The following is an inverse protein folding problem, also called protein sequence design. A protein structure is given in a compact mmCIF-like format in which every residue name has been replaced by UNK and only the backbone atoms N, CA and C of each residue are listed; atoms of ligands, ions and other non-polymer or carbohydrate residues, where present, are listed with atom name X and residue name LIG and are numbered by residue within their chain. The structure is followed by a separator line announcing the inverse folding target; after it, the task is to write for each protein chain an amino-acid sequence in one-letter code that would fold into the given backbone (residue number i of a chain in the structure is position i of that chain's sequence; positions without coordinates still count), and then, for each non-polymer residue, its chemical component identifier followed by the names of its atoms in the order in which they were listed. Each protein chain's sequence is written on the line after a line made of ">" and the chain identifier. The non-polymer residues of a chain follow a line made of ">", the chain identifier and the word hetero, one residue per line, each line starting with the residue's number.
data_IF_316741829382
#
_entry.id   IF_316741829382
#
_cell.length_a   1.000
_cell.length_b   1.000
_cell.length_c   1.000
_cell.angle_alpha   90.00
_cell.angle_beta   90.00
_cell.angle_gamma   90.00
#
_symmetry.space_group_name_H-M   'P 1'
#
loop_
_entity.id
_entity.type
_entity.pdbx_description
1 polymer ?
#
# COMPACT_ATOMS: atom_id res chain seq x y z
N UNK A 1 -31.80 32.08 -15.57
CA UNK A 1 -30.99 30.63 -15.16
C UNK A 1 -29.01 31.19 -14.96
N UNK A 2 -28.75 31.65 -14.24
CA UNK A 2 -27.61 32.59 -13.92
C UNK A 2 -26.15 31.19 -14.59
N UNK A 3 -25.61 31.12 -15.77
CA UNK A 3 -24.47 30.07 -15.62
C UNK A 3 -23.37 30.95 -14.30
N UNK A 4 -22.89 29.97 -13.47
CA UNK A 4 -22.21 29.97 -12.80
C UNK A 4 -20.47 30.27 -13.33
N UNK A 5 -20.16 30.53 -13.53
CA UNK A 5 -18.48 30.48 -14.55
C UNK A 5 -17.77 29.66 -13.26
N UNK A 6 -17.61 28.54 -13.42
CA UNK A 6 -16.77 27.67 -12.66
C UNK A 6 -15.57 28.65 -12.77
N UNK A 7 -14.79 29.33 -11.76
CA UNK A 7 -13.75 30.14 -11.79
C UNK A 7 -12.95 29.17 -10.89
N UNK A 8 -11.92 28.81 -11.74
CA UNK A 8 -10.93 27.94 -11.93
C UNK A 8 -9.82 28.31 -11.33
N UNK A 9 -9.43 29.19 -10.57
CA UNK A 9 -8.57 29.91 -9.92
C UNK A 9 -9.06 29.51 -8.40
N UNK A 10 -10.15 30.30 -8.10
CA UNK A 10 -10.98 29.87 -6.64
C UNK A 10 -11.43 28.16 -6.57
N UNK A 11 -11.54 27.80 -7.40
CA UNK A 11 -11.64 26.02 -6.95
C UNK A 11 -9.77 25.55 -6.73
N UNK A 12 -9.16 25.82 -7.27
CA UNK A 12 -7.50 25.82 -7.60
C UNK A 12 -7.17 26.20 -5.89
N UNK A 13 -7.61 27.09 -5.61
CA UNK A 13 -7.13 27.77 -4.41
C UNK A 13 -7.80 26.85 -2.81
N UNK A 14 -9.47 26.49 -3.22
CA UNK A 14 -9.69 25.78 -2.13
C UNK A 14 -8.85 24.02 -2.17
N UNK A 15 -8.92 24.01 -3.42
CA UNK A 15 -8.27 22.51 -2.95
C UNK A 15 -7.12 22.17 -2.75
N UNK A 16 -6.17 23.56 -2.93
CA UNK A 16 -4.88 23.40 -2.60
C UNK A 16 -5.18 24.00 -1.10
N UNK A 17 -6.01 24.78 -0.32
CA UNK A 17 -6.11 24.99 1.01
C UNK A 17 -6.78 23.28 2.25
N UNK A 18 -7.50 22.48 1.28
CA UNK A 18 -7.91 21.25 1.70
C UNK A 18 -6.86 19.97 1.74
N UNK A 19 -5.75 20.10 1.08
CA UNK A 19 -4.39 19.55 0.41
C UNK A 19 -3.62 19.88 1.45
N UNK A 20 -3.27 21.11 1.54
CA UNK A 20 -2.59 21.38 2.56
C UNK A 20 -2.90 21.99 3.87
N UNK A 21 -4.43 21.77 3.57
CA UNK A 21 -4.66 22.02 5.42
C UNK A 21 -4.63 21.72 6.73
N UNK A 22 -4.25 22.06 7.73
CA UNK A 22 -4.03 21.04 8.90
C UNK A 22 -5.66 20.41 9.63
N UNK A 23 -6.85 20.85 8.96
CA UNK A 23 -8.32 20.06 9.17
C UNK A 23 -8.21 18.48 8.87
N UNK A 24 -8.95 17.89 9.47
CA UNK A 24 -9.42 16.49 9.59
C UNK A 24 -7.88 15.31 9.46
N UNK A 25 -6.86 15.25 10.00
CA UNK A 25 -5.55 14.77 9.62
C UNK A 25 -5.99 13.18 9.86
N UNK A 26 -6.84 12.60 10.60
CA UNK A 26 -7.22 11.53 10.83
C UNK A 26 -8.04 11.24 9.50
N UNK A 27 -8.85 11.97 8.84
CA UNK A 27 -9.82 11.42 7.81
C UNK A 27 -8.46 11.33 6.47
N UNK A 28 -7.89 12.65 6.02
CA UNK A 28 -6.33 12.61 5.27
C UNK A 28 -5.54 11.54 5.37
N UNK A 29 -5.41 11.30 6.58
CA UNK A 29 -4.18 9.87 7.09
C UNK A 29 -5.02 8.63 6.42
N UNK A 30 -6.10 8.25 6.15
CA UNK A 30 -6.98 7.36 6.23
C UNK A 30 -7.15 7.13 4.77
N UNK A 31 -6.98 8.21 3.72
CA UNK A 31 -6.81 8.45 2.16
C UNK A 31 -5.67 7.88 2.14
N UNK A 32 -4.56 7.32 2.58
CA UNK A 32 -3.39 6.71 2.52
C UNK A 32 -3.36 5.32 1.77
N UNK A 33 -4.16 4.99 2.57
CA UNK A 33 -5.08 3.05 2.62
C UNK A 33 -6.02 2.86 0.80
N UNK A 34 -6.21 3.98 0.15
CA UNK A 34 -6.92 3.85 -0.90
C UNK A 34 -5.46 3.23 -2.06
N UNK A 35 -5.61 1.72 -2.86
CA UNK A 35 -4.46 1.09 -3.34
C UNK A 35 -3.72 1.57 -4.23
N UNK A 36 -2.85 1.58 -4.24
CA UNK A 36 -1.63 1.59 -5.64
C UNK A 36 -1.14 3.32 -5.10
N UNK A 37 -2.26 4.39 -4.92
CA UNK A 37 -1.88 6.22 -4.66
C UNK A 37 -2.33 6.56 -3.97
N UNK A 38 -3.36 6.30 -2.76
CA UNK A 38 -3.78 6.66 -1.90
C UNK A 38 -2.64 7.65 -0.98
N UNK A 39 -1.56 6.62 -0.80
CA UNK A 39 -0.01 7.16 0.20
C UNK A 39 0.25 8.42 -0.54
N UNK A 40 0.39 8.43 -1.38
CA UNK A 40 0.93 9.78 -2.08
C UNK A 40 0.56 10.90 -1.69
N UNK A 41 -0.82 11.13 -1.67
CA UNK A 41 -1.12 12.67 -1.22
C UNK A 41 -1.17 12.95 0.01
N UNK A 42 -0.55 12.10 1.85
CA UNK A 42 -0.76 12.82 2.75
C UNK A 42 1.13 12.49 2.78
N UNK A 43 1.58 11.68 1.94
CA UNK A 43 3.43 12.05 1.87
C UNK A 43 3.65 13.16 1.41
N UNK A 44 2.84 13.87 0.00
CA UNK A 44 3.31 15.19 -0.18
C UNK A 44 2.94 15.97 0.21
N UNK A 45 1.67 16.28 0.23
CA UNK A 45 0.82 17.77 1.00
C UNK A 45 0.78 17.90 2.30
N UNK A 46 1.23 16.51 3.59
CA UNK A 46 1.01 16.54 4.53
C UNK A 46 1.84 15.31 5.40
N UNK A 47 3.21 15.48 4.85
CA UNK A 47 4.35 14.78 5.72
C UNK A 47 4.46 15.20 6.79
N UNK A 48 4.27 16.94 7.45
CA UNK A 48 4.44 17.45 8.84
C UNK A 48 3.90 16.77 9.99
N UNK A 49 2.42 16.21 9.22
CA UNK A 49 1.36 15.60 10.36
C UNK A 49 2.10 14.33 10.74
N UNK A 50 2.31 14.20 11.79
CA UNK A 50 3.59 12.51 11.91
C UNK A 50 1.71 11.30 12.18
N UNK A 51 0.61 12.08 11.93
CA UNK A 51 -0.70 10.72 11.60
C UNK A 51 -0.58 10.67 10.46
N UNK A 52 -0.47 11.85 9.24
CA UNK A 52 -0.12 11.54 8.02
C UNK A 52 1.16 10.83 7.88
N UNK A 53 2.23 10.88 8.09
CA UNK A 53 3.66 10.21 7.94
C UNK A 53 3.49 8.85 7.79
N UNK A 54 2.41 8.50 9.42
CA UNK A 54 2.92 7.38 9.68
C UNK A 54 1.87 6.25 9.09
N UNK A 55 0.79 6.59 8.64
CA UNK A 55 -0.20 6.11 7.54
C UNK A 55 0.19 6.20 6.04
N UNK A 56 0.73 6.69 5.62
CA UNK A 56 1.10 7.14 4.15
C UNK A 56 2.39 5.80 4.21
N UNK A 57 3.59 5.42 5.23
CA UNK A 57 4.13 4.70 5.29
C UNK A 57 4.01 3.16 5.51
N UNK A 58 2.95 3.04 6.39
CA UNK A 58 2.27 1.78 6.39
C UNK A 58 1.21 1.10 5.39
N UNK A 59 0.91 2.33 4.34
CA UNK A 59 -0.03 1.99 3.30
C UNK A 59 0.79 1.87 2.17
N UNK A 60 2.58 2.56 1.93
CA UNK A 60 3.68 2.28 0.95
C UNK A 60 4.16 1.12 1.16
N UNK A 61 3.93 0.27 2.20
CA UNK A 61 4.78 -0.92 2.72
C UNK A 61 3.78 -2.02 2.27
N UNK A 62 1.94 -1.88 2.30
CA UNK A 62 1.27 -2.81 2.09
C UNK A 62 1.40 -2.87 0.59
N UNK A 63 1.27 -1.51 -0.23
CA UNK A 63 1.24 -1.84 -1.64
C UNK A 63 2.49 -2.62 -2.43
N UNK A 64 3.84 -2.21 -1.34
CA UNK A 64 5.16 -2.91 -1.94
C UNK A 64 4.91 -4.17 -1.67
N UNK A 65 4.34 -4.73 -0.43
CA UNK A 65 4.33 -6.23 -0.49
C UNK A 65 3.28 -7.15 -1.39
N UNK A 66 2.51 -6.32 -1.57
CA UNK A 66 1.30 -6.71 -3.06
C UNK A 66 1.99 -6.75 -4.11
N UNK A 67 2.37 -5.78 -4.52
CA UNK A 67 3.11 -6.02 -6.11
C UNK A 67 4.52 -6.55 -5.75
N UNK A 68 5.03 -7.04 -4.59
CA UNK A 68 6.32 -7.98 -4.64
C UNK A 68 5.31 -9.56 -4.54
N UNK A 69 4.79 -9.83 -4.01
CA UNK A 69 3.48 -11.21 -4.29
C UNK A 69 3.12 -11.39 -5.27
N UNK A 70 2.36 -10.07 -6.35
CA UNK A 70 2.39 -9.85 -7.75
C UNK A 70 3.17 -11.12 -8.73
N UNK A 71 4.55 -10.07 -8.32
CA UNK A 71 5.88 -10.30 -9.02
C UNK A 71 6.30 -12.24 -8.87
N UNK A 72 5.62 -12.27 -7.53
CA UNK A 72 6.41 -13.86 -7.35
C UNK A 72 5.52 -14.59 -7.89
N UNK A 73 3.52 -14.43 -8.02
CA UNK A 73 2.84 -15.19 -8.68
C UNK A 73 3.37 -15.62 -10.08
N UNK A 74 3.58 -13.93 -10.96
CA UNK A 74 4.08 -13.58 -12.31
C UNK A 74 5.10 -14.37 -12.68
N UNK A 75 5.72 -14.75 -11.96
CA UNK A 75 7.27 -15.65 -12.10
C UNK A 75 6.83 -16.86 -12.17
N UNK A 76 6.23 -17.39 -11.40
CA UNK A 76 5.92 -18.85 -11.27
C UNK A 76 4.78 -19.04 -12.05
N UNK A 77 4.07 -18.13 -12.92
CA UNK A 77 3.23 -18.45 -14.00
C UNK A 77 4.42 -18.55 -15.50
N UNK A 78 4.72 -17.80 -15.29
CA UNK A 78 5.62 -17.14 -16.61
C UNK A 78 6.92 -17.94 -17.18
N UNK A 79 7.78 -18.16 -15.45
CA UNK A 79 9.38 -18.58 -16.00
C UNK A 79 9.09 -20.10 -16.43
N UNK A 80 9.96 -20.82 -17.68
CA UNK A 80 9.46 -21.60 -18.51
C UNK A 80 9.61 -22.73 -17.37
N UNK A 81 11.21 -23.43 -16.70
CA UNK A 81 10.97 -24.40 -15.94
C UNK A 81 10.12 -24.27 -15.19
N UNK A 82 9.71 -23.54 -14.04
CA UNK A 82 8.72 -23.72 -13.18
C UNK A 82 7.08 -23.60 -14.06
N UNK A 83 7.11 -23.41 -14.48
CA UNK A 83 5.46 -23.43 -15.06
C UNK A 83 5.41 -24.52 -15.85
N UNK A 84 6.41 -25.16 -16.68
CA UNK A 84 6.54 -26.54 -17.04
C UNK A 84 5.83 -27.80 -16.11
N UNK A 85 7.06 -27.78 -15.20
CA UNK A 85 6.73 -27.92 -13.94
C UNK A 85 5.16 -28.32 -13.19
N UNK A 86 4.82 -26.89 -13.01
CA UNK A 86 3.69 -26.47 -12.61
C UNK A 86 2.28 -27.33 -13.07
N UNK A 87 2.15 -27.02 -14.48
CA UNK A 87 1.67 -27.16 -15.83
C UNK A 87 1.50 -29.41 -15.65
N UNK A 88 2.93 -30.04 -15.33
CA UNK A 88 3.22 -31.16 -15.43
C UNK A 88 2.01 -32.26 -14.51
N UNK A 89 1.74 -31.12 -13.03
CA UNK A 89 0.67 -31.61 -11.68
C UNK A 89 -0.75 -30.73 -11.75
N UNK A 90 -0.65 -30.39 -12.99
CA UNK A 90 -2.23 -29.24 -13.60
C UNK A 90 -2.32 -28.40 -12.17
N UNK A 91 -1.58 -28.34 -11.37
CA UNK A 91 -1.13 -27.04 -10.21
C UNK A 91 -1.29 -25.31 -10.72
N UNK A 92 -0.59 -25.43 -12.25
CA UNK A 92 -0.34 -23.95 -12.26
C UNK A 92 -1.46 -23.02 -12.58
N UNK A 93 -2.68 -23.55 -13.02
CA UNK A 93 -3.45 -21.70 -12.47
C UNK A 93 -4.15 -21.76 -11.72
N UNK A 94 -4.33 -23.33 -11.14
CA UNK A 94 -5.11 -23.48 -9.32
C UNK A 94 -4.39 -22.70 -8.47
N UNK A 95 -2.90 -23.14 -8.33
CA UNK A 95 -2.26 -22.48 -7.11
C UNK A 95 -2.10 -20.56 -7.49
N UNK A 96 -1.53 -20.16 -8.92
CA UNK A 96 -1.69 -18.98 -8.95
C UNK A 96 -2.87 -18.09 -8.81
N UNK A 97 -3.88 -18.90 -9.12
CA UNK A 97 -5.31 -17.88 -9.19
C UNK A 97 -5.35 -17.68 -7.38
N UNK A 98 -5.44 -18.66 -6.57
CA UNK A 98 -5.46 -18.78 -5.14
C UNK A 98 -4.57 -17.85 -4.49
N UNK A 99 -3.24 -17.73 -5.27
CA UNK A 99 -2.18 -17.04 -4.32
C UNK A 99 -2.80 -15.44 -4.75
N UNK A 100 -3.21 -14.88 -5.57
CA UNK A 100 -3.73 -13.56 -5.96
C UNK A 100 -4.94 -13.39 -5.82
N UNK A 101 -6.11 -14.46 -5.39
CA UNK A 101 -6.85 -14.13 -4.48
C UNK A 101 -6.67 -13.53 -3.08
N UNK A 102 -5.86 -14.27 -2.61
CA UNK A 102 -5.89 -14.05 -1.47
C UNK A 102 -4.67 -12.57 -1.55
N UNK A 103 -3.59 -12.60 -2.15
CA UNK A 103 -3.13 -11.16 -2.53
C UNK A 103 -4.27 -10.05 -2.30
N UNK A 104 -5.50 -10.40 -3.28
CA UNK A 104 -6.24 -9.01 -3.93
C UNK A 104 -7.03 -8.85 -2.11
N UNK A 105 -7.69 -10.06 -1.20
CA UNK A 105 -8.70 -10.19 0.14
C UNK A 105 -7.23 -9.45 0.90
N UNK A 106 -6.35 -10.05 0.96
CA UNK A 106 -4.76 -9.50 1.77
C UNK A 106 -4.88 -7.86 1.88
N UNK A 107 -4.51 -6.93 0.76
CA UNK A 107 -4.35 -5.83 0.63
C UNK A 107 -5.99 -5.18 0.93
N UNK A 108 -7.19 -5.63 0.17
CA UNK A 108 -8.59 -4.75 0.80
C UNK A 108 -8.53 -4.87 2.15
N UNK A 109 -8.23 -6.09 3.41
CA UNK A 109 -8.86 -6.10 4.55
C UNK A 109 -8.14 -5.35 5.71
N UNK A 110 -6.26 -5.74 5.08
CA UNK A 110 -5.47 -4.35 5.48
C UNK A 110 -5.95 -2.82 5.17
N UNK A 111 -6.20 -2.81 3.63
CA UNK A 111 -6.50 -1.12 3.90
C UNK A 111 -7.64 -0.94 4.45
N UNK A 112 -8.66 -1.61 4.66
CA UNK A 112 -9.81 -0.96 5.11
C UNK A 112 -9.59 -0.91 6.76
N UNK A 113 -8.67 -2.02 7.17
CA UNK A 113 -8.21 -2.07 8.83
C UNK A 113 -7.29 -0.65 9.03
N UNK A 114 -6.15 -0.48 8.40
CA UNK A 114 -5.96 0.75 7.92
C UNK A 114 -6.64 2.19 8.31
N UNK A 115 -7.46 2.16 7.41
CA UNK A 115 -8.22 3.44 7.31
C UNK A 115 -9.07 3.73 8.55
N UNK A 116 -9.39 2.36 8.67
CA UNK A 116 -10.47 2.90 10.05
C UNK A 116 -8.89 3.26 11.33
N UNK A 117 -8.26 2.47 11.40
CA UNK A 117 -7.06 3.10 12.50
C UNK A 117 -6.76 4.34 12.19
N UNK A 118 -6.69 4.96 10.80
CA UNK A 118 -6.50 6.21 10.62
C UNK A 118 -7.86 7.32 11.02
N UNK A 119 -8.28 6.91 10.45
CA UNK A 119 -9.78 7.63 10.79
C UNK A 119 -9.94 7.91 12.91
N UNK A 120 -9.87 6.72 13.43
CA UNK A 120 -9.50 6.74 14.86
C UNK A 120 -8.63 7.43 15.54
N UNK A 121 -7.60 7.70 14.48
CA UNK A 121 -6.28 8.60 15.15
C UNK A 121 -5.10 7.36 15.59
N UNK A 122 -5.31 6.34 15.49
CA UNK A 122 -4.53 5.03 15.84
C UNK A 122 -3.06 4.95 14.98
N UNK A 123 -1.98 5.06 15.94
CA UNK A 123 -0.86 4.95 15.47
C UNK A 123 -0.20 3.32 15.40
N UNK A 124 -1.23 2.69 15.31
CA UNK A 124 -0.87 0.94 14.74
C UNK A 124 -0.05 0.61 13.95
N UNK A 125 0.80 -0.31 13.87
CA UNK A 125 1.15 -1.27 12.52
C UNK A 125 0.22 -2.15 12.48
N UNK A 126 0.23 -2.09 10.61
CA UNK A 126 -0.37 -3.47 10.30
C UNK A 126 -0.20 -4.36 11.18
N UNK A 127 -0.93 -6.06 11.46
CA UNK A 127 -0.40 -6.83 11.57
C UNK A 127 0.47 -7.51 11.26
N UNK A 128 1.30 -8.83 11.57
CA UNK A 128 2.33 -9.29 10.29
C UNK A 128 4.05 -8.32 10.01
N UNK A 129 3.32 -7.04 9.64
CA UNK A 129 4.27 -6.29 9.39
C UNK A 129 5.83 -6.13 10.25
N UNK A 130 6.15 -5.98 11.52
CA UNK A 130 6.60 -6.09 12.42
C UNK A 130 7.79 -7.18 12.21
N UNK A 131 6.87 -8.68 12.37
CA UNK A 131 7.81 -10.10 12.00
C UNK A 131 8.08 -9.77 10.48
N UNK A 132 7.47 -9.74 9.54
CA UNK A 132 8.33 -9.43 7.86
C UNK A 132 9.52 -8.07 7.86
N UNK A 133 9.61 -7.50 8.41
CA UNK A 133 10.68 -6.14 8.75
C UNK A 133 11.49 -6.65 9.27
N UNK A 134 11.35 -7.63 10.60
CA UNK A 134 12.74 -8.03 11.41
C UNK A 134 13.49 -9.47 10.70
N UNK A 135 12.37 -10.43 9.81
CA UNK A 135 13.27 -11.37 8.89
C UNK A 135 13.98 -10.79 7.72
N UNK A 136 13.34 -9.75 6.72
CA UNK A 136 14.17 -8.95 5.85
C UNK A 136 15.27 -8.75 5.93
N UNK A 137 14.99 -7.90 7.55
CA UNK A 137 16.54 -7.36 8.05
C UNK A 137 17.01 -8.16 8.64
N UNK A 138 17.13 -9.37 8.80
CA UNK A 138 17.84 -10.78 9.02
C UNK A 138 18.44 -11.02 7.87
N UNK A 139 17.74 -11.80 6.99
CA UNK A 139 18.20 -12.13 5.69
C UNK A 139 19.08 -10.93 5.46
N UNK A 140 18.76 -9.71 4.97
CA UNK A 140 19.29 -8.85 4.66
C UNK A 140 21.18 -8.34 5.35
N UNK A 141 20.98 -8.67 6.75
CA UNK A 141 22.28 -8.56 7.51
C UNK A 141 23.28 -9.64 7.19
N UNK A 142 22.69 -10.77 7.22
CA UNK A 142 23.38 -12.08 6.75
C UNK A 142 23.89 -11.52 5.34
N UNK A 143 23.31 -11.16 4.24
CA UNK A 143 23.87 -11.39 3.14
C UNK A 143 24.66 -10.10 3.03
N UNK A 144 25.00 -8.96 4.09
CA UNK A 144 25.85 -8.15 4.68
C UNK A 144 26.59 -8.68 4.87
N UNK A 145 27.04 -9.42 5.79
CA UNK A 145 27.54 -9.88 6.70
C UNK A 145 28.69 -10.65 6.07
N UNK A 146 28.41 -11.69 4.96
CA UNK A 146 29.09 -12.70 3.89
C UNK A 146 30.27 -11.89 3.11
N UNK A 147 30.03 -10.00 3.23
CA UNK A 147 31.43 -9.91 2.35
C UNK A 147 32.13 -9.35 3.31
N UNK A 148 32.89 -9.90 3.99
CA UNK A 148 33.84 -9.36 5.08
C UNK A 148 34.97 -10.46 4.74
#
# INVERSE_FOLDING_TARGET
>A
MSSQRFNTREFLEDVRKLLEGEEYPNSFAAISYIPFFGWFLPWFFRKHQEICKFHAIQAMKLNAGFVFLYLVVWFLREFPILSSILKLIRANPIVTDFLSYVAWVLLTIYSVLGALWAYQGKKAVLPFFPEIENEVRKILGKIRGTQG
#
